data_IF_689857326876
#
_entry.id   IF_689857326876
#
_cell.length_a   1.000
_cell.length_b   1.000
_cell.length_c   1.000
_cell.angle_alpha   90.00
_cell.angle_beta   90.00
_cell.angle_gamma   90.00
#
_symmetry.space_group_name_H-M   'P 1'
#
loop_
_entity.id
_entity.type
_entity.pdbx_description
1 polymer ?
#
# COMPACT_ATOMS: atom_id res chain seq x y z
N UNK A 1 -3.05 -33.73 -31.31
CA UNK A 1 -3.83 -33.05 -29.96
C UNK A 1 -3.30 -33.00 -28.70
N UNK A 2 -2.55 -33.85 -28.72
CA UNK A 2 -1.78 -33.78 -27.01
C UNK A 2 -0.82 -33.38 -27.05
N UNK A 3 0.12 -32.67 -28.01
CA UNK A 3 1.13 -31.36 -27.74
C UNK A 3 0.67 -30.19 -27.12
N UNK A 4 -0.53 -30.02 -27.95
CA UNK A 4 -0.93 -28.12 -27.27
C UNK A 4 -1.63 -28.25 -25.70
N UNK A 5 -1.81 -28.98 -25.33
CA UNK A 5 -2.20 -29.32 -23.80
C UNK A 5 -0.92 -29.71 -22.85
N UNK A 6 0.26 -29.89 -23.32
CA UNK A 6 1.86 -30.20 -22.52
C UNK A 6 1.87 -28.49 -22.44
N UNK A 7 1.81 -27.52 -23.59
CA UNK A 7 2.30 -26.38 -24.02
C UNK A 7 1.53 -25.45 -23.08
N UNK A 8 0.07 -25.87 -22.57
CA UNK A 8 -0.67 -25.00 -21.78
C UNK A 8 -0.80 -25.29 -20.30
N UNK A 9 -0.39 -26.42 -19.79
CA UNK A 9 0.22 -26.49 -18.91
C UNK A 9 1.56 -26.70 -18.44
N UNK A 10 2.45 -26.28 -19.26
CA UNK A 10 3.99 -25.49 -18.42
C UNK A 10 3.65 -24.29 -18.66
N UNK A 11 3.00 -23.81 -19.29
CA UNK A 11 2.26 -21.58 -19.16
C UNK A 11 1.91 -21.87 -18.14
N UNK A 12 1.32 -22.29 -17.46
CA UNK A 12 0.49 -22.33 -15.64
C UNK A 12 1.41 -22.65 -15.30
N UNK A 13 2.38 -23.06 -14.86
CA UNK A 13 3.43 -23.24 -14.60
C UNK A 13 4.47 -22.39 -14.26
N UNK A 14 5.12 -21.57 -15.13
CA UNK A 14 6.13 -20.67 -14.57
C UNK A 14 5.24 -19.44 -14.50
N UNK A 15 3.73 -19.53 -14.17
CA UNK A 15 3.26 -17.67 -14.03
C UNK A 15 3.03 -17.74 -12.29
N UNK A 16 3.58 -19.25 -11.98
CA UNK A 16 2.58 -19.44 -10.21
C UNK A 16 4.23 -18.94 -9.56
N UNK A 17 5.55 -19.04 -9.86
CA UNK A 17 6.24 -19.03 -9.13
C UNK A 17 7.06 -17.94 -8.59
N UNK A 18 5.92 -16.35 -9.13
CA UNK A 18 6.90 -15.07 -9.04
C UNK A 18 5.98 -14.39 -7.54
N UNK A 19 6.10 -15.19 -6.74
CA UNK A 19 5.83 -14.43 -5.56
C UNK A 19 7.33 -13.75 -4.64
N UNK A 20 7.06 -12.69 -5.11
CA UNK A 20 8.57 -11.66 -4.62
C UNK A 20 8.51 -12.48 -2.99
N UNK A 21 9.83 -12.99 -2.82
CA UNK A 21 10.40 -13.68 -1.43
C UNK A 21 10.81 -12.01 -1.00
N UNK A 22 10.14 -11.52 -0.42
CA UNK A 22 10.23 -10.26 0.39
C UNK A 22 11.27 -10.96 1.45
N UNK A 23 12.46 -10.54 1.33
CA UNK A 23 13.51 -10.78 2.06
C UNK A 23 12.76 -9.37 3.53
N UNK A 24 12.50 -9.99 4.74
CA UNK A 24 11.97 -9.22 5.28
C UNK A 24 13.58 -8.54 5.60
N UNK A 25 12.89 -7.00 5.65
CA UNK A 25 14.25 -6.53 6.46
C UNK A 25 14.24 -6.33 8.47
N UNK A 26 15.48 -6.66 8.66
CA UNK A 26 15.45 -7.11 10.12
C UNK A 26 16.00 -5.67 10.96
N UNK A 27 14.53 -5.75 11.46
CA UNK A 27 14.50 -4.38 12.46
C UNK A 27 15.13 -4.97 14.01
N UNK A 28 15.88 -3.66 14.22
CA UNK A 28 16.76 -3.93 15.82
C UNK A 28 15.80 -2.79 16.40
N UNK A 29 15.62 -2.99 17.68
CA UNK A 29 14.97 -2.53 19.00
C UNK A 29 15.96 -2.81 20.10
N UNK A 30 16.25 -1.30 20.79
CA UNK A 30 17.21 -1.43 22.09
C UNK A 30 16.08 -1.47 23.28
N UNK A 31 16.04 -2.47 23.80
CA UNK A 31 15.30 -2.71 25.10
C UNK A 31 15.97 -2.41 26.57
N UNK A 32 16.83 -1.69 26.63
CA UNK A 32 17.88 -1.26 27.72
C UNK A 32 18.77 -2.20 28.39
N UNK A 33 18.30 -2.74 30.15
CA UNK A 33 19.52 -3.21 29.91
C UNK A 33 19.56 -4.92 29.83
N UNK A 34 20.56 -5.75 29.92
CA UNK A 34 20.97 -7.04 29.48
C UNK A 34 20.29 -7.71 30.69
N UNK A 35 19.33 -8.21 30.92
CA UNK A 35 18.52 -9.18 32.02
C UNK A 35 18.15 -10.38 31.21
N UNK A 36 18.54 -11.70 32.46
CA UNK A 36 17.53 -12.67 31.91
C UNK A 36 16.15 -12.74 31.13
N UNK A 37 15.64 -11.38 31.69
CA UNK A 37 14.06 -11.38 30.99
C UNK A 37 14.25 -10.54 29.97
N UNK A 38 15.96 -10.31 29.17
CA UNK A 38 15.79 -9.54 27.48
C UNK A 38 15.08 -10.42 26.62
N UNK A 39 15.09 -11.72 26.12
CA UNK A 39 14.59 -12.37 25.28
C UNK A 39 13.03 -12.54 25.40
N UNK A 40 12.67 -12.56 27.24
CA UNK A 40 11.08 -13.07 27.34
C UNK A 40 10.42 -11.57 26.37
N UNK A 41 11.42 -10.42 27.16
CA UNK A 41 10.43 -9.05 26.57
C UNK A 41 10.51 -8.90 25.05
N UNK A 42 11.63 -9.41 24.26
CA UNK A 42 11.85 -9.26 22.91
C UNK A 42 10.49 -10.09 21.93
N UNK A 43 10.64 -11.34 22.43
CA UNK A 43 9.30 -12.32 21.80
C UNK A 43 8.07 -11.77 22.41
N UNK A 44 7.98 -11.06 23.71
CA UNK A 44 6.09 -10.79 24.08
C UNK A 44 6.09 -9.30 22.70
N UNK A 45 6.70 -8.67 23.06
CA UNK A 45 6.73 -7.25 21.70
C UNK A 45 6.70 -7.67 20.51
N UNK A 46 7.28 -8.88 20.13
CA UNK A 46 8.13 -9.33 18.88
C UNK A 46 7.77 -10.85 18.53
N UNK A 47 6.65 -11.42 17.79
CA UNK A 47 6.45 -12.59 17.50
C UNK A 47 7.68 -13.48 17.00
N UNK A 48 8.20 -14.62 17.15
CA UNK A 48 9.80 -15.22 16.21
C UNK A 48 10.65 -14.11 16.56
N UNK A 49 10.80 -13.31 17.43
CA UNK A 49 11.98 -12.02 17.30
C UNK A 49 13.18 -13.03 18.17
N UNK A 50 14.37 -12.37 17.68
CA UNK A 50 15.03 -12.83 18.70
C UNK A 50 16.04 -12.18 19.58
N UNK A 51 16.30 -12.15 20.68
CA UNK A 51 17.32 -11.24 21.58
C UNK A 51 18.64 -12.04 21.84
N UNK A 52 19.67 -10.28 21.86
CA UNK A 52 20.70 -10.77 22.65
C UNK A 52 21.43 -9.61 23.33
N UNK A 53 22.49 -9.65 23.73
CA UNK A 53 22.98 -8.75 24.65
C UNK A 53 24.62 -8.33 23.89
N UNK A 54 24.41 -6.84 23.64
CA UNK A 54 25.43 -6.34 23.31
C UNK A 54 26.24 -6.00 23.99
N UNK A 55 27.75 -6.62 24.65
CA UNK A 55 28.35 -6.40 25.34
C UNK A 55 29.37 -5.62 25.17
N UNK A 56 29.51 -4.76 23.89
CA UNK A 56 30.04 -3.65 23.34
C UNK A 56 30.56 -2.14 23.61
N UNK A 57 29.10 -1.78 24.72
CA UNK A 57 29.17 -0.84 25.34
C UNK A 57 29.48 -1.56 27.07
N UNK A 58 30.20 -0.47 27.49
CA UNK A 58 29.98 -0.64 29.31
C UNK A 58 28.81 -0.99 30.16
N UNK A 59 27.85 -0.81 29.32
CA UNK A 59 26.68 -1.35 30.53
C UNK A 59 26.38 -2.59 29.26
N UNK A 60 25.76 -3.51 29.25
CA UNK A 60 25.29 -4.90 28.77
C UNK A 60 23.83 -4.28 27.90
N UNK A 61 23.61 -3.93 26.48
CA UNK A 61 22.30 -3.27 26.33
C UNK A 61 21.49 -4.96 25.59
N UNK A 62 20.69 -5.09 25.84
CA UNK A 62 19.12 -5.84 25.32
C UNK A 62 18.83 -5.46 23.75
N UNK A 63 19.36 -6.09 23.31
CA UNK A 63 18.95 -5.98 21.59
C UNK A 63 17.82 -6.64 20.83
N UNK A 64 16.76 -6.50 20.41
CA UNK A 64 16.10 -7.14 20.26
C UNK A 64 16.20 -7.48 18.38
N UNK A 65 16.09 -8.87 17.75
CA UNK A 65 16.39 -8.45 16.03
C UNK A 65 14.07 -9.08 15.45
N UNK A 66 14.00 -8.42 14.63
CA UNK A 66 12.81 -8.50 14.16
C UNK A 66 12.95 -8.35 13.06
N UNK A 67 11.70 -9.31 12.59
CA UNK A 67 11.54 -8.91 11.17
C UNK A 67 10.47 -7.58 10.85
N UNK A 68 11.06 -6.79 10.11
CA UNK A 68 10.53 -5.77 9.64
C UNK A 68 9.11 -5.28 9.52
N UNK A 69 7.58 -4.77 10.09
CA UNK A 69 6.45 -5.14 9.66
C UNK A 69 6.50 -4.53 8.08
N UNK A 70 5.71 -4.96 6.88
CA UNK A 70 6.08 -4.97 5.85
C UNK A 70 5.20 -3.40 5.70
N UNK A 71 5.61 -2.90 4.72
CA UNK A 71 5.79 -1.26 4.85
C UNK A 71 4.27 -1.34 4.06
N UNK A 72 3.44 -0.20 5.18
CA UNK A 72 2.14 0.22 4.28
C UNK A 72 1.86 0.32 3.10
N UNK A 73 1.36 -0.19 2.56
CA UNK A 73 0.86 0.56 1.48
C UNK A 73 0.78 2.14 1.57
N UNK A 74 1.47 3.06 0.96
CA UNK A 74 0.81 4.39 0.80
C UNK A 74 -0.33 4.67 0.93
N UNK A 75 -0.76 5.78 1.90
CA UNK A 75 -2.24 5.90 1.72
C UNK A 75 -2.30 6.80 -0.16
N UNK A 76 -3.56 6.47 -0.37
CA UNK A 76 -4.00 7.04 -1.95
C UNK A 76 -2.77 6.22 -2.93
N UNK A 77 -2.58 5.01 -2.90
CA UNK A 77 -2.08 4.36 -3.82
C UNK A 77 -2.71 3.64 -5.44
N UNK A 78 -4.16 3.53 -4.96
CA UNK A 78 -5.24 3.44 -6.13
C UNK A 78 -5.87 4.96 -6.80
N UNK A 79 -6.28 4.91 -7.78
CA UNK A 79 -7.51 5.98 -8.51
C UNK A 79 -8.90 5.49 -8.03
N UNK A 80 -9.54 6.30 -7.61
CA UNK A 80 -10.98 6.51 -7.47
C UNK A 80 -11.10 7.09 -8.42
N UNK A 81 -12.79 7.02 -9.27
CA UNK A 81 -13.69 7.58 -9.99
C UNK A 81 -14.71 8.09 -8.91
N UNK A 82 -15.32 9.42 -8.77
CA UNK A 82 -16.50 9.58 -8.58
C UNK A 82 -17.51 10.50 -9.77
N UNK A 83 -18.61 10.48 -10.08
CA UNK A 83 -19.00 11.16 -10.33
C UNK A 83 -19.93 12.54 -8.89
N UNK A 84 -19.74 13.82 -9.58
CA UNK A 84 -19.88 14.99 -8.50
C UNK A 84 -21.62 15.80 -8.70
N UNK A 85 -22.34 14.70 -9.40
CA UNK A 85 -23.60 15.05 -10.01
C UNK A 85 -23.83 15.10 -11.86
N UNK A 86 -25.21 15.91 -11.62
CA UNK A 86 -25.30 16.45 -13.23
C UNK A 86 -25.10 18.01 -13.38
N UNK A 87 -24.47 18.35 -14.02
CA UNK A 87 -24.32 19.67 -14.21
C UNK A 87 -24.86 20.18 -15.77
N UNK A 88 -25.11 19.53 -16.53
CA UNK A 88 -25.46 20.30 -17.51
C UNK A 88 -24.98 20.89 -18.50
N UNK A 89 -25.55 21.11 -19.77
CA UNK A 89 -24.58 21.14 -21.46
C UNK A 89 -23.69 23.01 -20.51
N UNK A 90 -23.81 23.36 -19.65
CA UNK A 90 -22.66 23.94 -19.22
C UNK A 90 -21.51 24.20 -18.39
N UNK A 91 -21.07 22.45 -18.30
CA UNK A 91 -20.26 22.08 -17.85
C UNK A 91 -19.00 22.10 -18.13
N UNK A 92 -18.17 22.80 -17.42
CA UNK A 92 -16.66 23.08 -17.75
C UNK A 92 -16.07 22.76 -16.63
N UNK A 93 -14.54 21.88 -17.61
CA UNK A 93 -13.85 20.82 -16.92
C UNK A 93 -12.81 21.65 -16.13
N UNK A 94 -12.66 23.24 -15.96
CA UNK A 94 -11.70 24.03 -15.24
C UNK A 94 -12.66 23.75 -13.89
N UNK A 95 -13.94 24.21 -13.83
CA UNK A 95 -14.92 24.53 -12.52
C UNK A 95 -15.16 23.02 -12.10
N UNK A 96 -15.59 21.95 -12.77
CA UNK A 96 -15.41 20.98 -12.17
C UNK A 96 -13.97 19.77 -11.46
N UNK A 97 -12.92 20.33 -11.99
CA UNK A 97 -11.96 20.13 -11.91
C UNK A 97 -11.50 21.24 -10.57
N UNK A 98 -11.78 22.17 -9.97
CA UNK A 98 -11.91 23.05 -8.81
C UNK A 98 -12.45 22.42 -7.38
N UNK A 99 -13.73 22.03 -8.16
CA UNK A 99 -14.89 21.07 -7.14
C UNK A 99 -14.21 19.77 -6.37
N UNK A 100 -13.44 19.11 -8.05
CA UNK A 100 -12.95 18.24 -7.71
C UNK A 100 -11.52 18.52 -6.45
N UNK A 101 -11.05 19.23 -6.57
CA UNK A 101 -9.66 19.54 -5.73
C UNK A 101 -10.02 19.94 -4.37
N UNK A 102 -11.18 20.65 -4.51
CA UNK A 102 -11.52 21.35 -2.85
C UNK A 102 -11.96 19.95 -2.42
N UNK A 103 -12.90 19.13 -2.82
CA UNK A 103 -13.25 18.01 -2.44
C UNK A 103 -11.96 16.90 -1.87
N UNK A 104 -11.14 16.68 -2.74
CA UNK A 104 -9.69 15.68 -2.55
C UNK A 104 -9.25 16.46 -2.51
N UNK A 105 -7.95 17.42 -1.60
CA UNK A 105 -7.07 18.11 -1.47
C UNK A 105 -5.81 17.53 -1.22
N UNK A 106 -4.52 18.30 -1.33
CA UNK A 106 -3.09 17.30 -0.91
C UNK A 106 -2.67 16.13 -1.73
N UNK A 107 -2.67 15.06 -0.82
CA UNK A 107 -2.30 14.01 -1.87
C UNK A 107 -3.30 13.30 -2.52
N UNK A 108 -4.83 13.40 -2.17
CA UNK A 108 -5.55 13.03 -2.98
C UNK A 108 -5.33 13.05 -4.32
N UNK A 109 -4.84 14.94 -4.61
CA UNK A 109 -4.62 15.47 -6.06
C UNK A 109 -6.07 15.41 -6.67
N UNK A 110 -7.32 15.66 -6.41
CA UNK A 110 -8.06 15.12 -7.03
C UNK A 110 -8.36 16.58 -8.34
N UNK A 111 -8.87 15.87 -9.68
CA UNK A 111 -8.70 16.10 -10.63
C UNK A 111 -10.37 15.89 -11.54
N UNK A 112 -10.76 16.75 -12.07
CA UNK A 112 -12.20 16.76 -12.17
C UNK A 112 -12.36 17.21 -14.21
N UNK A 113 -13.04 16.36 -14.70
CA UNK A 113 -13.72 16.57 -16.03
C UNK A 113 -15.33 16.07 -16.01
N UNK A 114 -15.55 17.14 -17.35
CA UNK A 114 -17.33 17.13 -17.61
C UNK A 114 -17.30 15.48 -18.41
N UNK A 115 -18.07 14.84 -18.32
CA UNK A 115 -18.95 13.47 -19.17
C UNK A 115 -19.36 13.84 -19.77
N UNK A 116 -20.09 13.40 -21.03
CA UNK A 116 -21.58 13.44 -21.41
C UNK A 116 -21.98 11.91 -21.71
N UNK A 117 -23.54 11.38 -21.10
CA UNK A 117 -23.77 10.27 -21.85
C UNK A 117 -25.21 10.14 -22.83
N UNK A 118 -25.05 9.55 -23.52
CA UNK A 118 -26.22 9.09 -24.33
C UNK A 118 -27.43 10.09 -24.46
N UNK A 119 -28.58 10.45 -25.62
CA UNK A 119 -29.73 10.92 -25.43
C UNK A 119 -30.62 10.59 -24.59
N UNK A 120 -31.53 11.02 -23.61
CA UNK A 120 -30.91 12.90 -23.88
C UNK A 120 -29.09 12.82 -23.09
N UNK A 121 -29.12 13.65 -23.47
CA UNK A 121 -27.51 14.44 -22.91
C UNK A 121 -27.33 14.63 -21.73
N UNK A 122 -27.03 14.18 -20.98
CA UNK A 122 -26.33 14.37 -19.51
C UNK A 122 -25.60 14.34 -19.05
N UNK A 123 -24.72 15.80 -19.07
CA UNK A 123 -23.15 16.23 -18.75
C UNK A 123 -23.11 16.01 -16.94
N UNK A 124 -22.23 15.14 -16.57
CA UNK A 124 -21.84 15.23 -15.39
C UNK A 124 -20.51 15.19 -15.07
N UNK A 125 -20.16 16.10 -13.94
CA UNK A 125 -18.66 16.23 -13.57
C UNK A 125 -18.03 15.01 -12.74
N UNK A 126 -17.02 14.55 -13.39
CA UNK A 126 -16.77 13.53 -12.88
C UNK A 126 -15.05 13.95 -12.44
N UNK A 127 -15.00 12.70 -10.79
CA UNK A 127 -13.46 13.47 -10.00
C UNK A 127 -12.82 12.13 -10.08
N UNK A 128 -11.81 12.11 -10.35
CA UNK A 128 -10.36 11.44 -9.91
C UNK A 128 -10.12 11.51 -9.05
N UNK A 129 -9.14 10.89 -8.03
CA UNK A 129 -8.32 11.38 -6.95
C UNK A 129 -8.08 10.26 -6.26
N UNK A 130 -6.79 10.04 -5.77
CA UNK A 130 -6.22 9.28 -5.10
C UNK A 130 -6.89 8.23 -4.12
N UNK A 131 -6.77 7.40 -3.71
CA UNK A 131 -7.18 6.53 -2.48
C UNK A 131 -6.76 5.23 -2.63
#
# INVERSE_FOLDING_TARGET
MAASYIIIVLLVFTAGTLMPMVKGDICTEDLGACDDGCNSRCTSAHPGAKAGCDLNNNTPVCRCYFDCPPPSPPPYSKTCKLSLGIWGENCSDEDCSSECAAKYPGPQQGIGYCYSVGAPFYTSCFCQYKC
#
